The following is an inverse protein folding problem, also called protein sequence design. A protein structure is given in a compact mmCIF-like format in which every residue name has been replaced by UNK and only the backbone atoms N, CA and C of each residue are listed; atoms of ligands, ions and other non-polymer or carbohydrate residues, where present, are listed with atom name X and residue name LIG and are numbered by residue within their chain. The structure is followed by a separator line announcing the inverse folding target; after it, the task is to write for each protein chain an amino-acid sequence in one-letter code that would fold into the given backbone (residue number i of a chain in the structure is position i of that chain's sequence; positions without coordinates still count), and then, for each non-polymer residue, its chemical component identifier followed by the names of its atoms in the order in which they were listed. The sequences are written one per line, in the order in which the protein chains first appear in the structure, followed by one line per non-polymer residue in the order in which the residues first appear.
data_IF_803950505632
#
_entry.id   IF_803950505632
#
_cell.length_a   1.000
_cell.length_b   1.000
_cell.length_c   1.000
_cell.angle_alpha   90.00
_cell.angle_beta   90.00
_cell.angle_gamma   90.00
#
_symmetry.space_group_name_H-M   'P 1'
#
loop_
_entity.id
_entity.type
_entity.pdbx_description
1 polymer ?
#
# COMPACT_ATOMS: atom_id res chain seq x y z
N UNK A 1 -27.28 0.61 9.23
CA UNK A 1 -25.70 0.20 9.27
C UNK A 1 -24.97 1.09 9.47
N UNK A 2 -23.91 1.19 10.76
CA UNK A 2 -22.83 2.08 10.80
C UNK A 2 -21.53 1.37 10.40
N UNK A 3 -21.31 1.89 8.69
CA UNK A 3 -20.32 1.51 7.87
C UNK A 3 -18.82 1.47 8.60
N UNK A 4 -18.09 0.57 8.59
CA UNK A 4 -17.20 0.70 8.43
C UNK A 4 -15.33 1.88 8.59
N UNK A 5 -14.77 2.63 9.13
CA UNK A 5 -14.32 3.88 8.72
C UNK A 5 -13.02 3.52 8.98
N UNK A 6 -11.89 3.73 7.80
CA UNK A 6 -10.56 3.72 7.77
C UNK A 6 -9.34 5.05 7.80
N UNK A 7 -8.60 4.63 8.57
CA UNK A 7 -7.39 5.89 8.12
C UNK A 7 -6.06 4.89 7.67
N UNK A 8 -5.44 5.88 6.89
CA UNK A 8 -4.09 5.17 6.74
C UNK A 8 -3.01 6.47 6.85
N UNK A 9 -1.84 6.32 6.99
CA UNK A 9 -0.69 6.97 7.27
C UNK A 9 0.16 6.62 6.54
N UNK A 10 1.38 7.35 6.07
CA UNK A 10 2.68 6.96 5.83
C UNK A 10 3.58 6.87 6.83
N UNK A 11 4.24 5.71 6.22
CA UNK A 11 5.47 5.61 7.66
C UNK A 11 6.80 5.01 6.86
N UNK A 12 7.72 5.24 7.75
CA UNK A 12 8.86 4.48 6.62
C UNK A 12 9.95 3.94 8.06
N UNK A 13 10.55 2.73 7.55
CA UNK A 13 11.17 1.88 8.83
C UNK A 13 12.51 2.63 9.26
N UNK A 14 12.32 2.90 10.50
CA UNK A 14 13.28 3.62 11.03
C UNK A 14 14.73 3.06 11.20
N UNK A 15 15.46 2.15 10.68
CA UNK A 15 16.34 1.34 9.99
C UNK A 15 16.60 1.75 8.85
N UNK A 16 17.60 2.15 8.17
CA UNK A 16 17.78 1.70 7.00
C UNK A 16 18.54 0.58 6.57
N UNK A 17 17.45 0.27 5.49
CA UNK A 17 17.61 -1.34 5.13
C UNK A 17 16.40 -2.07 5.34
N UNK A 18 15.89 -2.04 6.65
CA UNK A 18 14.88 -2.64 6.94
C UNK A 18 13.94 -3.09 5.81
N UNK A 19 13.19 -4.41 6.04
CA UNK A 19 11.88 -4.05 4.80
C UNK A 19 10.98 -4.73 6.19
N UNK A 20 9.56 -4.79 5.56
CA UNK A 20 8.95 -5.54 6.13
C UNK A 20 8.52 -7.06 5.93
N UNK A 21 8.17 -8.24 6.80
CA UNK A 21 8.05 -9.57 5.95
C UNK A 21 6.60 -9.53 6.50
N UNK A 22 6.06 -10.97 6.11
CA UNK A 22 4.75 -11.02 6.47
C UNK A 22 4.34 -11.58 7.59
N UNK A 23 3.46 -11.67 8.64
CA UNK A 23 3.48 -11.99 9.94
C UNK A 23 2.30 -13.28 9.42
N UNK A 24 1.85 -14.04 10.54
CA UNK A 24 1.02 -15.10 10.46
C UNK A 24 -0.71 -14.83 9.92
N UNK A 25 -0.98 -13.94 9.63
CA UNK A 25 -2.11 -13.26 9.17
C UNK A 25 -1.81 -12.67 7.50
N UNK A 26 -0.80 -12.75 6.97
CA UNK A 26 -0.83 -12.92 5.56
C UNK A 26 0.07 -13.92 5.24
N UNK A 27 -0.61 -13.89 3.69
CA UNK A 27 0.28 -15.41 2.78
C UNK A 27 1.45 -14.42 2.24
N UNK A 28 1.65 -13.83 2.07
CA UNK A 28 3.03 -12.88 1.36
C UNK A 28 2.79 -11.67 1.80
N UNK A 29 4.13 -10.87 1.63
CA UNK A 29 4.60 -9.54 1.61
C UNK A 29 5.51 -9.26 0.51
N UNK A 30 5.58 -8.09 -0.44
CA UNK A 30 6.03 -8.40 -1.69
C UNK A 30 6.09 -6.45 -1.80
N UNK A 31 7.83 -5.38 -2.14
CA UNK A 31 7.38 -4.31 -2.15
C UNK A 31 7.18 -4.21 -3.52
N UNK A 32 6.67 -3.00 -3.91
CA UNK A 32 5.75 -2.93 -5.28
C UNK A 32 6.78 -1.65 -5.61
N UNK A 33 7.08 -1.17 -6.86
CA UNK A 33 7.61 -0.13 -7.40
C UNK A 33 6.28 0.75 -7.40
N UNK A 34 6.37 2.23 -7.33
CA UNK A 34 5.35 2.92 -7.43
C UNK A 34 5.57 3.89 -8.67
N UNK A 35 6.89 3.50 -9.67
CA UNK A 35 7.01 4.13 -10.97
C UNK A 35 7.12 3.01 -11.73
N UNK A 36 6.79 2.47 -12.73
CA UNK A 36 5.97 3.42 -13.41
C UNK A 36 4.43 3.24 -12.88
N UNK A 37 3.05 3.78 -12.44
CA UNK A 37 2.90 3.86 -11.41
C UNK A 37 1.16 2.88 -12.17
N UNK A 38 1.49 2.25 -13.26
CA UNK A 38 0.73 0.82 -13.68
C UNK A 38 1.03 -0.36 -12.40
N UNK A 39 2.33 -0.46 -12.16
CA UNK A 39 2.82 -1.60 -11.73
C UNK A 39 2.00 -1.84 -10.19
N UNK A 40 1.63 -0.52 -9.43
CA UNK A 40 0.87 -0.60 -8.23
C UNK A 40 -0.82 -0.73 -8.61
N UNK A 41 -0.71 -0.03 -9.68
CA UNK A 41 -2.40 -0.42 -9.88
C UNK A 41 -3.10 -1.20 -10.16
N UNK A 42 -2.37 -2.13 -11.14
CA UNK A 42 -3.34 -3.50 -11.64
C UNK A 42 -3.05 -4.45 -10.68
N UNK A 43 -2.47 -4.42 -9.73
CA UNK A 43 -2.36 -5.47 -8.56
C UNK A 43 -4.05 -6.07 -8.25
N UNK A 44 -4.41 -7.04 -7.62
CA UNK A 44 -6.07 -6.86 -7.56
C UNK A 44 -6.33 -6.37 -6.12
N UNK A 45 -6.50 -5.45 -5.76
CA UNK A 45 -6.66 -4.33 -5.05
C UNK A 45 -8.21 -4.69 -4.31
N UNK A 46 -8.96 -4.83 -2.99
CA UNK A 46 -10.24 -4.47 -3.03
C UNK A 46 -10.89 -3.19 -3.02
N UNK A 47 -11.87 -3.04 -3.75
CA UNK A 47 -12.81 -1.29 -3.79
C UNK A 47 -12.00 -0.68 -2.53
N UNK A 48 -12.11 -0.62 -1.72
CA UNK A 48 -11.81 0.06 -0.70
C UNK A 48 -10.72 0.54 -0.65
N UNK A 49 -10.23 0.01 -1.70
CA UNK A 49 -8.27 0.38 -1.07
C UNK A 49 -7.90 1.04 -2.61
N UNK A 50 -8.65 1.21 -3.44
CA UNK A 50 -8.41 2.31 -5.09
C UNK A 50 -8.17 3.69 -4.55
N UNK A 51 -9.21 4.26 -3.65
CA UNK A 51 -8.85 5.89 -3.57
C UNK A 51 -7.34 6.00 -2.73
N UNK A 52 -6.77 5.14 -1.56
CA UNK A 52 -5.68 4.83 -1.02
C UNK A 52 -4.48 4.69 -2.46
N UNK A 53 -4.80 3.79 -3.18
CA UNK A 53 -3.49 3.20 -4.23
C UNK A 53 -3.18 5.04 -5.23
N UNK A 54 -4.32 5.15 -5.71
CA UNK A 54 -4.77 6.68 -6.28
C UNK A 54 -3.83 8.09 -5.30
N UNK A 55 -4.52 7.66 -3.97
CA UNK A 55 -3.65 8.79 -3.22
C UNK A 55 -2.33 8.78 -2.95
N UNK A 56 -1.62 7.42 -2.83
CA UNK A 56 0.03 7.33 -2.76
C UNK A 56 0.36 7.57 -3.99
N UNK A 57 -0.23 7.13 -5.15
CA UNK A 57 0.55 7.13 -6.25
C UNK A 57 0.54 8.84 -7.04
N UNK A 58 -0.74 9.57 -6.51
CA UNK A 58 -0.17 11.02 -6.47
C UNK A 58 0.31 11.78 -5.82
N UNK A 59 0.51 11.11 -4.93
CA UNK A 59 1.74 12.07 -3.86
C UNK A 59 2.99 11.33 -3.68
N UNK A 60 3.19 10.15 -4.30
CA UNK A 60 4.62 10.18 -4.29
C UNK A 60 5.22 9.31 -5.87
N UNK A 61 4.31 9.13 -6.09
CA UNK A 61 4.68 9.16 -7.96
C UNK A 61 5.72 9.98 -7.92
N UNK A 62 6.54 9.50 -8.75
CA UNK A 62 7.48 10.36 -10.03
C UNK A 62 7.08 10.82 -11.13
#
# INVERSE_FOLDING_TARGET
MHGFRMRVWLAEPTRVGDRGRAGAAHERLEWVSLDPPSQVRQLPWLPADLPIIEALVTVLGR
#
